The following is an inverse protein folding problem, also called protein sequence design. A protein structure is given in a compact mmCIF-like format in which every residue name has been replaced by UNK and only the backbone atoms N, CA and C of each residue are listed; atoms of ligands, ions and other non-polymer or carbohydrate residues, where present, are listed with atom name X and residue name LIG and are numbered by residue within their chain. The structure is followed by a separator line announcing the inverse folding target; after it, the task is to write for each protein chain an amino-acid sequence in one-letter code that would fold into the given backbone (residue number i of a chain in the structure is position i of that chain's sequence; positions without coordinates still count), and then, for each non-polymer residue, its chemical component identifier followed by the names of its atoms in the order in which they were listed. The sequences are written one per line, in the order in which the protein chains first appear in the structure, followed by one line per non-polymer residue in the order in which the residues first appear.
data_IF_722574765030
#
_entry.id   IF_722574765030
#
_cell.length_a   1.000
_cell.length_b   1.000
_cell.length_c   1.000
_cell.angle_alpha   90.00
_cell.angle_beta   90.00
_cell.angle_gamma   90.00
#
_symmetry.space_group_name_H-M   'P 1'
#
loop_
_entity.id
_entity.type
_entity.pdbx_description
1 polymer ?
#
# COMPACT_ATOMS: atom_id res chain seq x y z
N UNK A 1 9.78 8.69 -33.03
CA UNK A 1 9.73 9.54 -31.77
C UNK A 1 8.10 9.30 -31.15
N UNK A 2 8.14 8.35 -30.11
CA UNK A 2 6.76 7.96 -29.80
C UNK A 2 6.16 9.23 -29.03
N UNK A 3 5.00 9.48 -28.90
CA UNK A 3 4.62 10.93 -28.73
C UNK A 3 4.84 10.61 -27.00
N UNK A 4 5.04 11.68 -26.71
CA UNK A 4 5.53 11.56 -25.17
C UNK A 4 4.63 11.09 -23.91
N UNK A 5 3.47 10.99 -24.37
CA UNK A 5 2.20 10.40 -23.79
C UNK A 5 2.41 8.68 -23.93
N UNK A 6 2.69 7.90 -24.48
CA UNK A 6 2.53 6.74 -25.12
C UNK A 6 3.25 6.02 -24.07
N UNK A 7 4.40 6.22 -23.10
CA UNK A 7 4.85 5.28 -22.63
C UNK A 7 4.54 5.82 -20.87
N UNK A 8 3.91 6.56 -20.69
CA UNK A 8 3.18 7.06 -18.86
C UNK A 8 1.79 5.90 -19.05
N UNK A 9 1.31 5.09 -19.93
CA UNK A 9 0.91 3.68 -19.53
C UNK A 9 1.35 2.56 -19.55
N UNK A 10 2.92 2.79 -20.44
CA UNK A 10 3.33 1.44 -19.97
C UNK A 10 3.48 1.12 -18.39
N UNK A 11 3.75 -0.28 -18.39
CA UNK A 11 3.89 -0.78 -16.93
C UNK A 11 5.90 -0.80 -16.71
N UNK A 12 6.24 -0.80 -15.26
CA UNK A 12 7.47 -0.42 -15.05
C UNK A 12 8.61 -1.19 -15.71
N UNK A 13 8.19 -2.57 -15.46
CA UNK A 13 8.57 -3.35 -16.94
C UNK A 13 9.07 -3.01 -18.29
N UNK A 14 8.65 -2.57 -18.78
CA UNK A 14 8.22 -2.37 -20.14
C UNK A 14 9.11 -1.11 -20.37
N UNK A 15 8.89 0.05 -19.57
CA UNK A 15 9.41 1.06 -19.40
C UNK A 15 10.94 0.81 -19.14
N UNK A 16 11.26 -0.29 -18.15
CA UNK A 16 12.66 -0.48 -17.87
C UNK A 16 13.55 -0.87 -18.94
N UNK A 17 12.75 -2.13 -19.69
CA UNK A 17 13.22 -2.38 -21.15
C UNK A 17 13.63 -1.64 -21.87
N UNK A 18 12.90 -0.74 -21.92
CA UNK A 18 12.84 -0.20 -23.45
C UNK A 18 14.20 1.45 -22.92
N UNK A 19 14.52 1.86 -21.33
CA UNK A 19 15.70 2.71 -21.06
C UNK A 19 16.55 1.79 -21.25
N UNK A 20 16.68 0.29 -20.77
CA UNK A 20 17.86 -0.15 -21.05
C UNK A 20 18.45 -0.42 -22.48
N UNK A 21 17.33 -0.82 -23.28
CA UNK A 21 17.93 -0.48 -24.36
C UNK A 21 18.00 0.46 -25.58
N UNK A 22 18.18 1.68 -24.85
CA UNK A 22 18.11 2.84 -25.27
C UNK A 22 17.11 4.19 -25.82
N UNK A 23 15.57 3.50 -26.31
CA UNK A 23 14.71 3.50 -26.81
C UNK A 23 14.35 4.68 -26.43
N UNK A 24 14.29 4.86 -25.12
CA UNK A 24 13.43 5.62 -24.24
C UNK A 24 14.43 6.26 -22.97
N UNK A 25 14.47 7.51 -22.94
CA UNK A 25 15.50 8.57 -21.79
C UNK A 25 14.92 8.56 -20.95
N UNK A 26 15.21 7.88 -19.34
CA UNK A 26 14.95 8.69 -18.17
C UNK A 26 14.74 9.87 -18.05
N UNK A 27 15.23 11.29 -18.54
CA UNK A 27 14.95 12.30 -18.75
C UNK A 27 13.24 12.98 -19.84
N UNK A 28 13.54 12.28 -20.50
CA UNK A 28 11.99 12.37 -21.00
C UNK A 28 11.02 11.31 -20.45
N UNK A 29 11.25 10.58 -20.14
CA UNK A 29 9.81 10.25 -18.64
C UNK A 29 9.85 11.16 -17.77
N UNK A 30 10.93 11.61 -16.64
CA UNK A 30 10.64 12.46 -15.94
C UNK A 30 10.43 13.54 -16.46
N UNK A 31 10.40 14.23 -17.28
CA UNK A 31 9.73 15.44 -18.07
C UNK A 31 8.48 15.39 -18.27
N UNK A 32 7.79 13.73 -18.80
CA UNK A 32 6.62 13.70 -19.33
C UNK A 32 5.61 13.68 -17.55
N UNK A 33 5.92 12.86 -16.76
CA UNK A 33 5.34 12.69 -15.37
C UNK A 33 5.46 13.99 -14.54
N UNK A 34 6.37 15.09 -15.06
CA UNK A 34 6.10 16.15 -14.10
C UNK A 34 4.89 16.81 -15.07
N UNK A 35 5.30 17.50 -16.48
CA UNK A 35 3.78 17.75 -16.95
C UNK A 35 3.00 17.17 -16.93
N UNK A 36 2.39 15.70 -16.73
CA UNK A 36 1.01 15.37 -16.12
C UNK A 36 0.59 15.45 -14.78
N UNK A 37 1.82 15.49 -14.27
CA UNK A 37 1.21 16.34 -12.73
C UNK A 37 0.88 17.35 -12.99
N UNK A 38 1.37 18.27 -13.58
CA UNK A 38 0.89 19.70 -13.35
C UNK A 38 -0.50 19.73 -14.19
N UNK A 39 -0.90 18.88 -14.83
CA UNK A 39 -2.11 18.72 -15.58
C UNK A 39 -2.99 18.50 -14.81
N UNK A 40 -2.83 16.90 -14.29
CA UNK A 40 -3.83 16.32 -13.50
C UNK A 40 -3.78 16.46 -11.76
N UNK A 41 -2.78 16.58 -11.19
CA UNK A 41 -2.91 16.48 -9.90
C UNK A 41 -3.63 17.60 -8.90
N UNK A 42 -3.86 18.41 -9.97
CA UNK A 42 -4.92 19.51 -9.14
C UNK A 42 -5.90 19.23 -8.69
N UNK A 43 -6.67 17.83 -9.53
CA UNK A 43 -7.83 17.76 -9.00
C UNK A 43 -8.13 16.14 -8.12
N UNK A 44 -6.40 15.62 -8.34
CA UNK A 44 -6.09 14.69 -7.41
C UNK A 44 -5.86 14.21 -5.85
N UNK A 45 -5.18 15.59 -5.69
CA UNK A 45 -4.33 16.08 -4.82
C UNK A 45 -3.93 15.21 -4.35
N UNK A 46 -2.89 14.16 -4.89
CA UNK A 46 -1.60 13.01 -4.70
C UNK A 46 -0.59 13.06 -4.36
N UNK A 47 0.12 14.56 -4.75
CA UNK A 47 1.11 15.26 -4.04
C UNK A 47 1.40 16.32 -3.26
N UNK A 48 2.15 16.21 -2.30
CA UNK A 48 2.22 17.06 -1.34
C UNK A 48 3.45 17.89 -1.48
N UNK A 49 4.77 17.33 -2.32
CA UNK A 49 5.73 17.73 -2.91
C UNK A 49 6.33 17.29 -4.17
N UNK A 50 6.57 17.50 -5.07
CA UNK A 50 6.99 17.36 -6.64
C UNK A 50 8.77 17.40 -6.43
N UNK A 51 9.63 16.61 -6.72
CA UNK A 51 10.65 17.03 -6.87
C UNK A 51 11.17 17.35 -8.16
N UNK A 52 10.82 18.51 -8.61
CA UNK A 52 11.10 18.22 -10.01
C UNK A 52 12.49 18.51 -10.37
N UNK A 53 13.60 19.64 -9.83
CA UNK A 53 14.85 19.80 -10.23
C UNK A 53 15.77 18.89 -9.76
N UNK A 54 15.00 17.89 -8.44
CA UNK A 54 16.18 16.69 -8.00
C UNK A 54 16.01 15.67 -9.00
N UNK A 55 14.62 14.76 -9.27
CA UNK A 55 14.67 14.09 -10.21
C UNK A 55 14.96 14.42 -11.66
N UNK A 56 14.46 15.37 -12.63
CA UNK A 56 15.37 15.56 -13.66
C UNK A 56 16.87 15.44 -13.65
N UNK A 57 17.52 16.05 -12.67
CA UNK A 57 19.10 15.74 -12.24
C UNK A 57 19.46 14.68 -12.42
N UNK A 58 18.92 13.76 -11.47
CA UNK A 58 19.06 12.03 -11.02
C UNK A 58 18.83 11.29 -11.96
N UNK A 59 17.34 11.89 -13.26
CA UNK A 59 17.68 11.20 -14.48
C UNK A 59 18.56 11.54 -15.66
N UNK A 60 19.56 12.47 -15.51
CA UNK A 60 20.16 13.09 -16.03
C UNK A 60 21.38 12.00 -15.82
N UNK A 61 21.66 11.78 -14.75
CA UNK A 61 22.76 11.00 -14.09
C UNK A 61 22.56 9.55 -14.69
N UNK A 62 21.22 9.44 -14.80
CA UNK A 62 20.84 7.74 -15.27
C UNK A 62 20.66 7.60 -16.47
N UNK A 63 20.24 8.38 -17.58
CA UNK A 63 20.82 8.18 -18.81
C UNK A 63 22.22 8.31 -18.98
N UNK A 64 22.83 9.18 -18.51
CA UNK A 64 24.28 9.33 -18.91
C UNK A 64 25.09 7.82 -18.22
N UNK A 65 24.49 7.12 -17.27
CA UNK A 65 24.74 5.57 -16.80
C UNK A 65 24.39 4.39 -17.84
N UNK A 66 23.29 4.68 -18.75
CA UNK A 66 22.82 3.64 -19.74
C UNK A 66 23.99 3.96 -20.66
N UNK A 67 24.13 4.73 -20.95
CA UNK A 67 24.69 5.39 -22.05
C UNK A 67 26.19 4.91 -22.02
N UNK A 68 27.05 4.85 -20.70
CA UNK A 68 28.29 4.12 -20.40
C UNK A 68 28.17 2.57 -20.05
N UNK A 69 27.09 1.86 -20.12
CA UNK A 69 26.85 1.19 -20.06
C UNK A 69 26.76 -0.10 -19.04
N UNK A 70 26.35 0.89 -17.87
CA UNK A 70 26.46 1.11 -16.19
C UNK A 70 24.83 0.82 -16.05
N UNK A 71 23.99 -0.06 -16.55
CA UNK A 71 22.71 -0.05 -16.00
C UNK A 71 22.25 -0.97 -14.87
N UNK A 72 22.04 -0.45 -13.44
CA UNK A 72 21.81 -0.83 -12.16
C UNK A 72 20.76 -2.13 -11.91
N UNK A 73 19.85 -2.12 -12.86
CA UNK A 73 18.72 -3.40 -13.10
C UNK A 73 17.41 -2.58 -13.36
N UNK A 74 16.09 -3.27 -12.85
CA UNK A 74 15.15 -3.24 -13.70
C UNK A 74 14.39 -1.36 -13.25
N UNK A 75 14.67 -1.23 -11.74
CA UNK A 75 14.51 0.56 -11.22
C UNK A 75 15.23 1.31 -11.55
N UNK A 76 16.45 0.77 -12.63
CA UNK A 76 17.45 2.16 -13.26
C UNK A 76 16.50 2.85 -14.29
N UNK A 77 16.43 4.37 -13.64
CA UNK A 77 15.95 5.63 -14.09
C UNK A 77 14.43 5.78 -14.09
N UNK A 78 13.85 4.84 -13.32
CA UNK A 78 12.49 4.79 -13.10
C UNK A 78 11.93 5.67 -11.57
N UNK A 79 10.86 6.34 -12.04
CA UNK A 79 10.38 7.48 -11.56
C UNK A 79 9.30 6.94 -10.65
N UNK A 80 9.92 6.79 -8.88
CA UNK A 80 8.99 6.04 -7.81
C UNK A 80 8.29 7.30 -6.58
N UNK A 81 7.72 7.38 -6.41
CA UNK A 81 7.05 8.42 -5.31
C UNK A 81 6.75 7.44 -4.10
N UNK A 82 7.21 8.50 -3.11
CA UNK A 82 6.81 8.19 -1.67
C UNK A 82 5.90 8.98 -0.86
N UNK A 83 5.09 7.62 0.09
CA UNK A 83 4.41 8.86 1.17
C UNK A 83 5.40 9.23 1.82
N UNK A 84 4.07 10.74 1.84
CA UNK A 84 5.13 11.69 2.67
C UNK A 84 5.48 11.47 4.69
N UNK A 85 5.43 10.12 5.08
CA UNK A 85 5.98 10.00 5.95
C UNK A 85 7.83 9.49 6.09
N UNK A 86 8.19 8.95 4.97
CA UNK A 86 9.16 8.61 4.43
C UNK A 86 10.29 9.71 4.17
N UNK A 87 11.29 9.33 5.75
CA UNK A 87 12.41 10.54 5.25
C UNK A 87 12.99 10.26 4.45
N UNK A 88 13.66 11.83 3.46
CA UNK A 88 13.80 11.86 2.25
C UNK A 88 14.88 13.25 2.19
N UNK A 89 16.46 12.93 2.37
CA UNK A 89 17.35 13.94 2.22
C UNK A 89 17.05 14.90 1.74
N UNK A 90 16.73 16.44 1.92
CA UNK A 90 16.62 17.47 1.53
C UNK A 90 15.47 17.97 0.64
N UNK A 91 14.26 17.04 1.00
CA UNK A 91 13.13 17.10 -0.01
C UNK A 91 12.32 17.32 1.21
N UNK A 92 11.27 17.94 1.15
CA UNK A 92 9.82 18.45 2.40
C UNK A 92 9.55 17.03 3.27
N UNK A 93 9.40 16.39 4.04
CA UNK A 93 8.43 15.78 4.73
C UNK A 93 7.54 16.07 5.61
N UNK A 94 6.24 16.34 5.29
CA UNK A 94 5.12 16.77 6.18
C UNK A 94 4.39 15.73 7.10
N UNK A 95 4.48 14.62 6.94
CA UNK A 95 3.46 13.32 6.99
C UNK A 95 2.07 14.09 7.26
N UNK A 96 1.44 14.72 5.75
CA UNK A 96 0.30 15.41 5.88
C UNK A 96 -0.05 16.30 6.80
N UNK A 97 0.65 16.90 7.59
CA UNK A 97 0.36 17.76 8.96
C UNK A 97 1.22 19.15 8.84
N UNK A 98 0.58 19.98 8.96
CA UNK A 98 0.92 21.45 9.16
C UNK A 98 2.08 21.59 10.78
N UNK A 99 2.45 20.44 11.28
CA UNK A 99 3.15 20.59 12.35
C UNK A 99 3.98 20.33 11.94
N UNK A 100 4.94 19.67 10.76
CA UNK A 100 5.91 19.41 9.82
C UNK A 100 5.73 19.81 8.49
N UNK A 101 4.99 21.58 8.15
CA UNK A 101 4.91 21.79 7.34
C UNK A 101 6.60 22.05 6.64
N UNK A 102 7.30 22.70 7.77
CA UNK A 102 9.27 22.97 6.68
C UNK A 102 9.76 21.77 7.45
N UNK A 103 9.69 20.93 7.54
CA UNK A 103 10.28 19.59 8.28
C UNK A 103 10.92 19.02 6.51
N UNK A 104 12.35 19.04 7.05
CA UNK A 104 13.33 19.14 5.99
C UNK A 104 14.64 17.94 6.31
N UNK A 105 14.04 16.48 6.39
CA UNK A 105 15.23 15.24 6.92
C UNK A 105 16.67 15.81 6.58
N UNK A 106 17.78 15.28 7.25
CA UNK A 106 18.56 15.52 6.64
C UNK A 106 19.56 14.08 6.62
N UNK A 107 19.13 13.13 6.37
CA UNK A 107 19.14 11.50 6.23
C UNK A 107 17.88 11.37 5.57
N UNK A 108 18.40 9.89 4.63
CA UNK A 108 17.29 9.27 3.51
C UNK A 108 16.92 8.28 4.98
N UNK A 109 15.24 7.76 4.75
CA UNK A 109 15.23 6.29 5.28
C UNK A 109 15.62 5.34 4.50
N UNK A 110 16.41 4.31 4.79
CA UNK A 110 16.94 3.16 4.37
C UNK A 110 16.12 2.56 3.06
N UNK A 111 14.95 2.47 3.29
CA UNK A 111 14.62 1.94 1.50
C UNK A 111 14.94 3.40 0.40
N UNK A 112 14.73 4.36 0.87
CA UNK A 112 15.48 5.17 0.10
C UNK A 112 16.61 5.60 -0.46
N UNK A 113 17.69 4.54 0.52
CA UNK A 113 18.86 4.63 0.07
C UNK A 113 19.25 3.35 -0.67
N UNK A 114 18.14 2.10 -0.68
CA UNK A 114 18.11 1.01 -1.40
C UNK A 114 17.64 1.57 -2.85
N UNK A 115 16.52 2.26 -2.88
CA UNK A 115 16.03 2.45 -4.53
C UNK A 115 16.82 3.39 -5.05
N UNK A 116 17.39 4.61 -4.09
CA UNK A 116 18.58 5.15 -4.94
C UNK A 116 20.07 4.57 -5.53
N UNK A 117 20.45 3.27 -4.65
CA UNK A 117 21.20 2.72 -5.00
C UNK A 117 20.84 1.28 -6.63
N UNK A 118 19.42 1.32 -6.66
CA UNK A 118 19.11 0.52 -7.18
C UNK A 118 18.44 0.93 -8.89
N UNK A 119 19.16 2.39 -8.72
CA UNK A 119 18.76 3.28 -9.72
C UNK A 119 17.50 4.18 -10.18
N UNK A 120 16.54 4.09 -8.80
CA UNK A 120 15.30 4.53 -9.36
C UNK A 120 15.49 6.33 -8.80
N UNK A 121 14.48 6.90 -9.60
CA UNK A 121 14.11 8.32 -9.52
C UNK A 121 13.18 8.96 -8.59
N UNK A 122 13.17 9.36 -7.21
CA UNK A 122 12.62 9.71 -6.74
C UNK A 122 12.04 11.31 -6.81
N UNK A 123 10.45 10.92 -7.58
CA UNK A 123 9.79 11.95 -8.14
C UNK A 123 8.79 13.13 -7.29
N UNK A 124 8.56 12.34 -5.88
CA UNK A 124 8.08 13.56 -5.23
C UNK A 124 7.57 12.76 -3.61
N UNK A 125 6.44 13.30 -3.07
CA UNK A 125 5.78 12.77 -1.74
C UNK A 125 4.77 12.91 -1.66
N UNK A 126 3.88 11.87 -2.01
CA UNK A 126 2.39 11.42 -1.67
C UNK A 126 1.83 11.94 -1.01
N UNK A 127 0.82 12.37 -0.59
CA UNK A 127 -0.24 12.78 -0.29
C UNK A 127 -0.48 11.20 0.74
N UNK A 128 -0.72 11.92 2.00
CA UNK A 128 -1.65 10.50 3.20
C UNK A 128 -2.31 11.69 3.83
N UNK A 129 -2.98 10.58 4.58
CA UNK A 129 -3.89 10.85 5.81
C UNK A 129 -2.54 11.31 6.95
N UNK A 130 -3.36 12.38 8.01
CA UNK A 130 -2.26 12.71 8.69
C UNK A 130 -1.53 12.09 9.46
N UNK A 131 -0.61 11.99 9.76
CA UNK A 131 0.18 11.21 10.40
C UNK A 131 0.00 9.38 10.04
N UNK A 132 -0.43 9.28 9.25
CA UNK A 132 -1.19 8.24 8.69
C UNK A 132 -2.16 7.50 9.56
N UNK A 133 -2.64 8.35 10.43
CA UNK A 133 -4.10 7.71 11.72
C UNK A 133 -5.32 8.00 11.05
N UNK A 134 -5.80 7.40 10.04
CA UNK A 134 -6.86 7.23 9.43
C UNK A 134 -6.91 6.55 8.12
N UNK A 135 -8.30 5.69 7.69
CA UNK A 135 -8.48 4.79 6.47
C UNK A 135 -8.61 5.50 5.34
N UNK A 136 -9.36 7.11 5.72
CA UNK A 136 -10.52 7.50 4.43
C UNK A 136 -9.45 8.17 3.30
N UNK A 137 -8.16 8.46 3.58
CA UNK A 137 -6.87 9.24 3.26
C UNK A 137 -7.74 10.57 2.58
N UNK A 138 -8.57 11.33 3.34
CA UNK A 138 -9.52 12.94 3.05
C UNK A 138 -9.08 13.84 4.04
N UNK A 139 -8.17 13.30 5.40
CA UNK A 139 -7.54 13.90 6.12
C UNK A 139 -6.16 14.35 6.16
N UNK A 140 -5.75 15.62 5.59
CA UNK A 140 -4.22 16.42 5.12
C UNK A 140 -4.54 17.40 5.49
N UNK A 141 -3.36 18.60 5.83
CA UNK A 141 -3.21 20.18 6.04
C UNK A 141 -3.56 20.41 4.03
N UNK A 142 -3.22 19.76 3.47
CA UNK A 142 -3.38 20.21 1.72
C UNK A 142 -4.25 20.25 1.21
N UNK A 143 -5.59 18.74 1.80
CA UNK A 143 -6.85 18.71 1.56
C UNK A 143 -6.56 17.24 1.32
N UNK A 144 -8.33 16.41 1.36
CA UNK A 144 -8.20 15.34 0.66
C UNK A 144 -7.91 14.69 -0.42
N UNK A 145 -7.04 13.91 -0.83
CA UNK A 145 -6.92 13.06 -2.10
C UNK A 145 -8.35 12.39 -2.76
N UNK A 146 -8.35 12.16 -3.54
CA UNK A 146 -9.20 12.14 -4.65
C UNK A 146 -9.49 10.86 -5.62
N UNK A 147 -10.29 9.94 -5.51
CA UNK A 147 -10.24 8.75 -6.02
C UNK A 147 -10.16 8.97 -7.82
N UNK A 148 -8.97 8.43 -8.37
CA UNK A 148 -8.97 8.83 -9.63
C UNK A 148 -10.43 7.87 -10.91
N UNK A 149 -10.94 7.28 -10.23
CA UNK A 149 -12.26 6.64 -10.99
C UNK A 149 -13.65 7.46 -10.66
N UNK A 150 -13.18 8.24 -9.97
CA UNK A 150 -14.48 9.25 -9.61
C UNK A 150 -13.99 10.28 -8.29
N UNK A 151 -13.43 11.21 -8.55
CA UNK A 151 -13.00 12.43 -7.96
C UNK A 151 -13.75 12.65 -6.49
N UNK A 152 -15.23 12.20 -6.76
CA UNK A 152 -16.36 12.54 -5.36
C UNK A 152 -16.00 11.08 -4.79
N UNK A 153 -15.20 10.28 -4.65
CA UNK A 153 -15.21 9.13 -4.16
C UNK A 153 -13.70 9.29 -3.35
N UNK A 154 -13.84 8.30 -1.99
CA UNK A 154 -12.18 8.37 -1.42
C UNK A 154 -11.41 7.40 -1.81
N UNK A 155 -10.36 7.70 -1.76
CA UNK A 155 -9.36 6.88 -2.28
C UNK A 155 -8.93 5.40 -1.50
N UNK A 156 -9.24 5.56 -0.18
CA UNK A 156 -8.95 4.90 1.13
C UNK A 156 -7.34 5.36 1.50
N UNK A 157 -6.63 5.20 2.89
CA UNK A 157 -5.93 5.28 3.38
C UNK A 157 -4.87 4.58 4.41
N UNK A 158 -4.24 4.75 4.89
CA UNK A 158 -3.42 6.48 4.68
C UNK A 158 -2.92 6.45 3.24
N UNK A 159 -2.40 5.35 2.93
CA UNK A 159 -1.23 5.77 1.45
C UNK A 159 -2.19 6.26 0.33
N UNK A 160 -2.63 7.45 0.64
CA UNK A 160 -4.03 8.01 -0.45
C UNK A 160 -3.28 7.81 -1.86
N UNK A 161 -2.16 9.10 -1.39
CA UNK A 161 -1.89 9.80 -2.46
C UNK A 161 -1.05 8.84 -3.43
N UNK A 162 -0.10 8.17 -3.02
CA UNK A 162 0.09 6.76 -3.53
C UNK A 162 -0.18 5.84 -4.13
N UNK A 163 -1.67 5.28 -3.67
CA UNK A 163 -2.40 4.55 -4.85
C UNK A 163 -2.62 5.52 -6.14
N UNK A 164 -3.78 6.85 -5.44
CA UNK A 164 -3.86 7.84 -6.52
C UNK A 164 -3.43 7.76 -7.52
N UNK A 165 -1.97 8.36 -7.12
CA UNK A 165 -1.00 8.59 -8.48
C UNK A 165 -0.74 7.79 -9.32
N UNK A 166 -0.48 6.39 -8.65
CA UNK A 166 -0.10 5.16 -9.17
C UNK A 166 -1.23 4.93 -10.26
N UNK A 167 -2.89 5.21 -9.90
CA UNK A 167 -3.85 4.83 -10.86
C UNK A 167 -4.13 5.56 -11.88
N UNK A 168 -3.50 6.83 -11.63
CA UNK A 168 -3.34 7.90 -12.17
C UNK A 168 -2.05 8.11 -13.36
N UNK A 169 -1.37 7.05 -13.55
CA UNK A 169 -0.43 7.36 -13.62
C UNK A 169 0.91 8.28 -13.99
N UNK A 170 1.32 8.95 -12.71
CA UNK A 170 1.72 10.07 -12.42
C UNK A 170 3.44 9.52 -11.99
N UNK A 171 3.54 7.87 -11.90
CA UNK A 171 4.42 7.46 -10.80
C UNK A 171 4.62 6.04 -11.88
N UNK A 172 5.68 5.07 -12.19
CA UNK A 172 5.29 3.76 -11.86
C UNK A 172 5.20 2.84 -10.80
N UNK A 173 5.09 3.49 -9.54
CA UNK A 173 5.21 3.01 -8.50
C UNK A 173 5.44 3.49 -7.43
N UNK A 174 5.00 3.60 -6.22
CA UNK A 174 5.34 4.04 -4.86
C UNK A 174 5.47 2.95 -4.01
N UNK A 175 5.92 4.02 -2.71
CA UNK A 175 6.14 3.16 -1.11
C UNK A 175 5.01 3.78 -0.59
N UNK A 176 4.45 3.02 0.12
CA UNK A 176 3.45 3.67 1.17
C UNK A 176 3.44 2.63 2.37
N UNK A 177 3.19 2.89 3.66
CA UNK A 177 2.70 2.30 4.97
C UNK A 177 1.35 1.75 5.13
N UNK A 178 1.58 0.58 5.91
CA UNK A 178 0.39 -0.21 6.33
C UNK A 178 0.40 -0.93 7.61
N UNK A 179 -0.96 -0.66 8.44
CA UNK A 179 -0.94 -0.66 9.47
C UNK A 179 -1.63 -1.07 10.52
N UNK A 180 -3.28 -0.93 9.85
CA UNK A 180 -4.05 -1.84 9.56
C UNK A 180 -5.35 -1.53 8.31
N UNK A 181 -4.21 -1.77 7.23
CA UNK A 181 -4.14 -2.00 5.74
C UNK A 181 -4.11 -0.91 4.92
N UNK A 182 -3.30 -0.04 5.51
CA UNK A 182 -3.22 1.32 4.72
C UNK A 182 -2.27 1.59 3.45
N UNK A 183 -1.75 0.32 2.89
CA UNK A 183 -1.80 0.16 1.47
C UNK A 183 -2.49 -0.32 0.65
N UNK A 184 -3.35 -2.07 0.83
CA UNK A 184 -3.89 -2.60 0.42
C UNK A 184 -5.56 -1.74 0.90
N UNK A 185 -5.56 -1.00 1.33
CA UNK A 185 -7.25 -0.21 1.58
C UNK A 185 -7.03 0.44 0.20
N UNK A 186 -6.29 1.55 0.11
CA UNK A 186 -5.79 2.61 -0.82
C UNK A 186 -6.03 1.74 -2.47
N UNK A 187 -4.76 0.91 -2.68
CA UNK A 187 -4.56 -0.48 -3.85
C UNK A 187 -5.75 -0.62 -3.98
N UNK A 188 -7.16 -1.04 -2.88
CA UNK A 188 -8.43 -1.72 -3.13
C UNK A 188 -9.24 -0.79 -4.21
N UNK A 189 -9.39 0.24 -3.49
CA UNK A 189 -10.35 1.26 -4.11
C UNK A 189 -9.83 2.09 -5.01
N UNK A 190 -8.33 2.38 -5.50
CA UNK A 190 -7.94 2.92 -6.28
C UNK A 190 -7.44 1.93 -7.73
N UNK A 191 -7.42 0.32 -7.86
CA UNK A 191 -7.18 -0.14 -8.86
C UNK A 191 -5.91 -0.84 -9.06
N UNK A 192 -5.12 -0.62 -7.96
CA UNK A 192 -3.78 -1.04 -8.22
C UNK A 192 -3.11 -2.49 -7.60
N UNK A 193 -2.15 -2.39 -8.00
CA UNK A 193 -1.62 -4.09 -6.49
C UNK A 193 -1.08 -3.28 -5.56
N UNK A 194 -1.01 -3.59 -4.31
CA UNK A 194 -0.65 -3.34 -2.85
C UNK A 194 0.17 -4.41 -2.14
N UNK A 195 1.41 -4.05 -1.88
CA UNK A 195 1.39 -6.01 -1.03
C UNK A 195 2.27 -5.21 0.49
N UNK A 196 1.34 -5.52 1.50
CA UNK A 196 1.79 -5.30 3.08
C UNK A 196 2.73 -6.49 3.08
N UNK A 197 4.27 -6.76 3.05
CA UNK A 197 5.38 -7.70 3.26
C UNK A 197 5.42 -8.31 4.80
N UNK A 198 5.63 -9.24 4.85
CA UNK A 198 6.07 -9.92 6.24
C UNK A 198 6.65 -8.44 7.14
N UNK A 199 6.11 -8.52 8.40
CA UNK A 199 6.77 -7.78 9.49
C UNK A 199 8.16 -7.74 9.68
N UNK A 200 8.93 -6.83 9.19
CA UNK A 200 10.54 -7.12 9.53
C UNK A 200 11.37 -7.14 8.44
N UNK A 201 10.61 -7.47 6.94
CA UNK A 201 11.28 -7.63 5.90
C UNK A 201 11.68 -6.33 4.78
N UNK A 202 10.84 -5.39 5.69
CA UNK A 202 11.80 -3.85 5.26
C UNK A 202 11.63 -2.92 6.13
N UNK A 203 13.21 -2.83 6.01
CA UNK A 203 13.08 -1.26 7.07
C UNK A 203 12.29 -0.65 7.53
N UNK A 204 12.01 -0.07 8.75
CA UNK A 204 11.06 1.04 9.14
C UNK A 204 12.12 2.19 9.23
N UNK A 205 13.37 1.99 8.93
CA UNK A 205 14.21 2.93 9.85
C UNK A 205 14.33 4.35 8.64
N UNK A 206 13.74 5.29 9.81
CA UNK A 206 13.87 6.52 8.62
C UNK A 206 11.94 7.16 7.82
N UNK A 207 11.45 6.29 8.52
CA UNK A 207 9.85 6.12 8.56
C UNK A 207 8.96 7.06 9.81
N UNK A 208 8.59 8.37 9.94
CA UNK A 208 7.49 8.38 11.21
C UNK A 208 7.00 7.56 11.51
N UNK A 209 6.82 7.04 12.43
CA UNK A 209 5.76 5.64 12.83
C UNK A 209 4.29 6.31 13.03
N UNK A 210 3.60 5.59 13.10
CA UNK A 210 2.54 5.52 13.74
C UNK A 210 2.27 3.99 15.09
N UNK A 211 2.95 2.97 14.62
CA UNK A 211 2.66 1.90 15.51
C UNK A 211 4.09 1.24 15.15
N UNK A 212 5.01 1.12 16.38
CA UNK A 212 5.90 0.17 16.33
C UNK A 212 5.93 -1.24 15.93
N UNK A 213 4.55 -1.91 16.80
CA UNK A 213 4.66 -3.31 16.53
C UNK A 213 3.59 -3.70 15.09
N UNK A 214 2.94 -2.76 14.17
CA UNK A 214 2.02 -3.14 13.33
C UNK A 214 2.43 -2.45 12.12
N UNK A 215 3.39 -1.25 12.02
CA UNK A 215 3.82 -0.36 10.79
C UNK A 215 4.57 -1.33 10.26
N UNK A 216 4.05 -1.22 8.56
CA UNK A 216 4.79 -2.31 7.59
C UNK A 216 5.25 -1.25 6.28
N UNK A 217 6.32 -1.03 5.93
CA UNK A 217 5.90 -0.56 4.23
C UNK A 217 6.36 -1.56 3.31
N UNK A 218 5.72 -0.86 2.14
CA UNK A 218 5.01 -1.52 0.96
C UNK A 218 4.92 -1.19 -0.33
N UNK A 219 5.17 -1.27 -1.67
CA UNK A 219 5.04 -1.09 -2.88
C UNK A 219 3.28 -0.70 -3.08
N UNK A 220 3.46 0.22 -4.05
CA UNK A 220 2.16 0.04 -4.57
C UNK A 220 2.16 0.18 -6.40
N UNK A 221 2.36 -0.64 -7.08
CA UNK A 221 1.92 -0.63 -8.35
C UNK A 221 1.07 -0.86 -9.59
N UNK A 222 1.22 -0.57 -10.93
CA UNK A 222 -0.08 -1.16 -11.79
C UNK A 222 -0.22 -2.76 -12.02
N UNK A 223 1.00 -3.39 -11.60
CA UNK A 223 1.28 -5.07 -11.94
C UNK A 223 1.74 -5.79 -11.27
N UNK A 224 1.50 -7.04 -10.53
CA UNK A 224 2.23 -8.03 -10.11
C UNK A 224 3.62 -7.71 -9.90
N UNK A 225 4.27 -7.99 -11.37
CA UNK A 225 5.42 -8.06 -11.65
C UNK A 225 6.01 -6.72 -11.42
N UNK A 226 5.79 -5.51 -11.70
CA UNK A 226 6.56 -4.54 -10.98
C UNK A 226 6.39 -3.97 -9.67
N UNK A 227 5.43 -4.61 -8.86
CA UNK A 227 5.31 -4.73 -7.67
C UNK A 227 6.60 -5.73 -6.78
N UNK A 228 6.58 -6.57 -7.41
CA UNK A 228 7.67 -8.19 -7.13
C UNK A 228 9.26 -7.27 -6.90
N UNK A 229 9.09 -6.58 -8.35
CA UNK A 229 10.65 -6.07 -8.71
C UNK A 229 11.07 -4.40 -8.20
N UNK A 230 9.68 -3.93 -7.19
CA UNK A 230 10.09 -2.67 -6.61
C UNK A 230 10.46 -3.33 -4.95
N UNK A 231 9.14 -4.25 -4.49
CA UNK A 231 9.71 -4.99 -3.36
C UNK A 231 11.38 -5.82 -3.31
N UNK A 232 11.93 -6.41 -4.44
CA UNK A 232 13.09 -6.61 -4.06
C UNK A 232 14.10 -5.39 -4.39
N UNK A 233 13.94 -4.15 -4.49
CA UNK A 233 14.54 -3.32 -4.31
C UNK A 233 14.52 -2.49 -2.75
N UNK A 234 13.69 -2.88 -2.06
CA UNK A 234 13.53 -2.31 -0.56
C UNK A 234 13.35 -3.48 0.58
N UNK A 235 13.80 -4.37 0.07
CA UNK A 235 14.13 -5.48 1.25
C UNK A 235 15.18 -5.79 1.35
N UNK A 236 15.52 -6.31 2.52
CA UNK A 236 16.35 -7.17 2.92
C UNK A 236 16.77 -6.17 4.60
N UNK A 237 17.67 -6.82 5.40
CA UNK A 237 17.93 -6.68 6.62
C UNK A 237 18.78 -5.33 6.80
N UNK A 238 18.44 -4.66 7.74
CA UNK A 238 19.03 -3.69 8.27
C UNK A 238 19.59 -3.58 9.31
N UNK A 239 20.26 -3.69 10.30
CA UNK A 239 21.19 -4.05 11.53
C UNK A 239 20.54 -2.32 12.49
N UNK A 240 20.55 -1.27 12.11
CA UNK A 240 19.91 -0.55 12.68
C UNK A 240 18.62 -0.20 12.82
N UNK A 241 17.68 -1.52 12.38
CA UNK A 241 16.33 -1.00 12.65
C UNK A 241 15.69 -2.26 13.54
N UNK A 242 15.77 -2.45 15.23
CA UNK A 242 15.40 -3.13 15.50
C UNK A 242 14.31 -4.45 15.68
N UNK A 243 13.60 -4.07 14.49
CA UNK A 243 12.47 -4.60 14.15
C UNK A 243 12.97 -5.82 12.71
N UNK A 244 13.87 -5.17 11.98
CA UNK A 244 13.77 -6.05 11.26
C UNK A 244 14.89 -7.35 10.97
N UNK A 245 14.13 -7.95 10.39
CA UNK A 245 14.28 -9.42 10.23
C UNK A 245 15.32 -10.03 9.46
N UNK A 246 16.58 -10.68 9.61
CA UNK A 246 17.69 -11.28 9.08
C UNK A 246 17.28 -12.18 8.62
N UNK A 247 16.89 -12.36 7.08
CA UNK A 247 16.66 -13.50 5.66
C UNK A 247 17.65 -13.41 4.88
N UNK A 248 17.40 -14.72 4.19
CA UNK A 248 18.30 -14.42 2.59
C UNK A 248 17.62 -13.52 2.03
N UNK A 249 18.61 -13.20 1.19
CA UNK A 249 18.40 -12.42 -0.23
C UNK A 249 17.12 -13.05 -1.20
N UNK A 250 16.02 -12.68 -1.32
CA UNK A 250 15.16 -13.31 -2.39
C UNK A 250 14.96 -12.31 -3.39
N UNK A 251 14.52 -13.37 -4.70
CA UNK A 251 13.71 -12.40 -5.82
C UNK A 251 12.27 -13.18 -5.99
N UNK A 252 12.01 -12.10 -5.29
CA UNK A 252 10.14 -11.96 -5.30
C UNK A 252 9.32 -12.27 -6.79
N UNK A 253 9.99 -12.42 -7.85
CA UNK A 253 9.42 -12.55 -8.88
C UNK A 253 9.56 -14.09 -9.15
N UNK A 254 10.53 -14.72 -8.55
CA UNK A 254 10.96 -16.20 -9.12
C UNK A 254 9.87 -17.03 -9.77
N UNK A 255 9.06 -16.95 -8.92
CA UNK A 255 7.79 -18.17 -9.55
C UNK A 255 6.44 -17.40 -9.99
N UNK A 256 6.63 -16.35 -10.68
CA UNK A 256 6.08 -15.98 -11.50
C UNK A 256 5.73 -16.19 -13.17
N UNK A 257 4.36 -16.27 -13.52
CA UNK A 257 4.62 -17.68 -13.95
C UNK A 257 4.66 -18.93 -14.31
N UNK A 258 4.95 -19.52 -13.31
CA UNK A 258 5.08 -21.33 -13.00
C UNK A 258 3.53 -21.94 -12.64
N UNK A 259 2.69 -20.88 -12.88
CA UNK A 259 1.17 -21.60 -12.95
C UNK A 259 0.72 -21.81 -11.29
N UNK A 260 -0.49 -22.03 -11.06
CA UNK A 260 -0.97 -22.39 -9.60
C UNK A 260 -1.40 -23.90 -10.07
N UNK A 261 -1.53 -24.65 -10.61
CA UNK A 261 -2.08 -26.23 -11.11
C UNK A 261 -1.90 -27.27 -10.13
N UNK A 262 -2.72 -27.64 -9.09
CA UNK A 262 -2.63 -28.52 -8.11
C UNK A 262 -2.75 -27.86 -6.66
N UNK A 263 -2.19 -26.63 -6.75
CA UNK A 263 -2.03 -26.04 -5.70
C UNK A 263 -3.67 -25.84 -4.80
N UNK A 264 -3.47 -25.48 -3.59
CA UNK A 264 -4.82 -24.76 -2.23
C UNK A 264 -4.79 -23.99 -1.54
N UNK A 265 -6.28 -23.53 -2.30
CA UNK A 265 -6.31 -22.15 -1.46
C UNK A 265 -7.45 -22.35 -0.54
N UNK A 266 -7.34 -21.59 0.95
CA UNK A 266 -8.38 -21.52 1.81
C UNK A 266 -9.09 -20.12 1.67
N UNK A 267 -10.07 -20.55 2.57
CA UNK A 267 -11.75 -19.44 2.36
C UNK A 267 -11.98 -19.32 3.72
N UNK A 268 -11.55 -18.49 4.48
CA UNK A 268 -12.06 -17.77 5.54
C UNK A 268 -13.39 -17.49 6.00
N UNK A 269 -14.60 -18.42 5.67
CA UNK A 269 -15.98 -17.95 5.71
C UNK A 269 -16.01 -16.61 7.03
N UNK A 270 -15.95 -16.97 8.11
CA UNK A 270 -16.24 -16.65 8.79
C UNK A 270 -15.42 -15.31 8.73
N UNK A 271 -16.19 -14.39 9.28
CA UNK A 271 -15.57 -13.09 9.59
C UNK A 271 -14.98 -11.95 8.47
N UNK A 272 -14.61 -12.59 7.35
CA UNK A 272 -14.04 -12.39 6.04
C UNK A 272 -15.56 -11.83 5.03
N UNK A 273 -15.68 -13.34 5.08
CA UNK A 273 -17.30 -13.39 3.62
C UNK A 273 -18.83 -12.59 4.95
N UNK A 274 -18.46 -11.73 5.52
CA UNK A 274 -20.12 -11.57 6.72
C UNK A 274 -20.07 -10.45 6.02
N UNK A 275 -20.91 -9.65 5.39
CA UNK A 275 -21.79 -8.39 5.68
C UNK A 275 -21.24 -7.74 4.44
N UNK A 276 -20.61 -8.40 3.32
CA UNK A 276 -20.38 -7.98 2.31
C UNK A 276 -20.58 -6.66 1.30
N UNK A 277 -20.62 -5.68 0.56
CA UNK A 277 -21.63 -5.29 -0.46
C UNK A 277 -21.85 -6.67 -1.54
N UNK A 278 -22.72 -6.79 -2.38
CA UNK A 278 -23.24 -7.77 -3.22
C UNK A 278 -22.55 -7.73 -4.37
N UNK A 279 -21.57 -6.42 -4.81
CA UNK A 279 -20.63 -6.47 -5.65
C UNK A 279 -19.57 -6.53 -5.80
N UNK A 280 -19.06 -6.68 -4.39
CA UNK A 280 -17.90 -7.03 -3.82
C UNK A 280 -18.00 -8.61 -3.99
N UNK A 281 -19.08 -9.12 -3.38
CA UNK A 281 -19.66 -10.48 -3.05
C UNK A 281 -19.60 -11.35 -4.21
N UNK A 282 -19.85 -10.37 -5.12
CA UNK A 282 -20.03 -11.02 -6.59
C UNK A 282 -18.78 -11.61 -7.00
N UNK A 283 -17.53 -10.43 -7.41
CA UNK A 283 -16.29 -9.95 -7.45
C UNK A 283 -15.35 -11.24 -6.72
N UNK A 284 -15.44 -11.56 -5.67
CA UNK A 284 -14.59 -12.81 -4.43
C UNK A 284 -15.34 -14.15 -5.57
N UNK A 285 -16.47 -14.33 -5.79
CA UNK A 285 -16.51 -15.30 -6.82
C UNK A 285 -16.61 -15.54 -7.89
N UNK A 286 -16.47 -14.88 -8.67
CA UNK A 286 -15.80 -14.39 -10.10
C UNK A 286 -14.20 -15.18 -9.81
N UNK A 287 -13.27 -13.93 -8.69
CA UNK A 287 -12.10 -14.72 -8.30
C UNK A 287 -11.81 -16.11 -8.17
N UNK A 288 -13.11 -16.79 -7.22
CA UNK A 288 -12.77 -17.95 -6.56
C UNK A 288 -12.75 -18.44 -8.06
N UNK A 289 -13.76 -18.50 -9.04
CA UNK A 289 -13.85 -19.50 -9.91
C UNK A 289 -12.93 -19.29 -11.27
N UNK A 290 -12.32 -18.48 -11.08
CA UNK A 290 -10.73 -18.17 -12.01
C UNK A 290 -9.29 -18.92 -11.51
N UNK A 291 -9.61 -19.08 -10.16
CA UNK A 291 -8.66 -20.09 -9.00
C UNK A 291 -9.04 -21.51 -9.56
N UNK A 292 -10.18 -21.95 -9.51
CA UNK A 292 -10.72 -23.02 -9.78
C UNK A 292 -10.15 -23.22 -11.58
N UNK A 293 -10.38 -22.70 -12.30
CA UNK A 293 -9.91 -22.67 -14.12
C UNK A 293 -8.82 -22.96 -13.96
N UNK A 294 -7.95 -22.36 -13.04
CA UNK A 294 -6.19 -22.21 -13.09
C UNK A 294 -5.99 -23.59 -12.76
N UNK A 295 -6.88 -24.57 -12.35
CA UNK A 295 -6.25 -25.71 -11.59
C UNK A 295 -6.16 -25.59 -10.60
N UNK A 296 -6.25 -24.92 -9.49
CA UNK A 296 -6.62 -24.42 -8.06
C UNK A 296 -7.36 -25.16 -7.28
N UNK A 297 -7.44 -26.40 -5.90
CA UNK A 297 -8.24 -26.41 -5.28
C UNK A 297 -8.92 -25.66 -4.11
N UNK A 298 -10.10 -25.87 -3.94
CA UNK A 298 -10.28 -24.68 -3.06
C UNK A 298 -10.54 -24.80 -1.81
N UNK A 299 -10.39 -24.85 -0.72
CA UNK A 299 -11.13 -25.69 0.65
C UNK A 299 -11.57 -24.85 1.64
N UNK A 300 -12.77 -24.71 2.42
CA UNK A 300 -13.16 -23.69 3.32
C UNK A 300 -12.34 -24.17 4.64
N UNK A 301 -11.62 -22.90 5.25
CA UNK A 301 -11.28 -23.10 6.76
C UNK A 301 -11.35 -21.87 7.17
N UNK A 302 -11.13 -22.54 9.22
CA UNK A 302 -11.54 -21.53 9.74
C UNK A 302 -10.23 -20.85 10.62
N UNK A 303 -10.69 -19.73 11.30
CA UNK A 303 -9.41 -19.32 11.97
C UNK A 303 -10.75 -18.47 12.93
N UNK A 304 -10.50 -19.21 14.54
CA UNK A 304 -11.45 -19.29 15.26
C UNK A 304 -11.29 -17.80 16.45
N UNK A 305 -9.80 -17.22 16.61
CA UNK A 305 -10.22 -15.73 17.15
C UNK A 305 -10.29 -14.36 16.68
N UNK A 306 -10.78 -14.52 15.22
CA UNK A 306 -11.06 -13.40 14.54
C UNK A 306 -11.22 -11.65 15.22
N UNK A 307 -12.05 -11.91 16.03
CA UNK A 307 -13.16 -11.06 16.78
C UNK A 307 -12.00 -10.74 18.05
N UNK A 308 -11.15 -11.26 18.91
CA UNK A 308 -10.18 -10.99 19.87
C UNK A 308 -9.11 -10.52 18.93
N UNK A 309 -8.61 -11.13 17.81
CA UNK A 309 -7.50 -10.43 16.74
C UNK A 309 -8.02 -9.08 16.81
N UNK A 310 -9.13 -8.73 15.60
CA UNK A 310 -9.52 -7.09 15.26
C UNK A 310 -9.71 -6.55 16.93
N UNK A 311 -9.96 -6.99 17.94
CA UNK A 311 -10.03 -5.83 19.16
C UNK A 311 -8.29 -5.77 19.69
N UNK A 312 -7.58 -6.57 19.34
CA UNK A 312 -6.54 -6.79 19.97
C UNK A 312 -5.74 -5.74 19.05
N UNK A 313 -5.99 -5.64 17.62
CA UNK A 313 -5.57 -4.62 16.67
C UNK A 313 -5.49 -2.82 16.98
N UNK A 314 -7.01 -3.28 17.76
CA UNK A 314 -7.31 -1.77 17.71
C UNK A 314 -6.91 -1.04 19.42
N UNK A 315 -6.89 -2.31 20.44
CA UNK A 315 -5.84 -1.98 21.86
C UNK A 315 -4.19 -1.40 21.07
N UNK A 316 -3.83 -2.36 20.50
CA UNK A 316 -2.46 -1.71 20.51
C UNK A 316 -1.97 -0.44 19.42
N UNK A 317 -3.06 -0.34 18.51
CA UNK A 317 -3.00 0.92 17.95
C UNK A 317 -3.29 2.12 18.67
N UNK A 318 -4.15 2.29 19.40
CA UNK A 318 -4.51 3.42 20.81
C UNK A 318 -3.30 4.05 20.88
N UNK A 319 -2.68 2.60 21.67
CA UNK A 319 -2.09 2.86 22.47
C UNK A 319 -0.55 3.35 22.09
N UNK A 320 -0.22 2.76 21.17
CA UNK A 320 0.79 3.04 20.52
C UNK A 320 1.27 4.53 19.71
N UNK A 321 -0.02 4.63 19.07
CA UNK A 321 -0.51 5.67 17.89
C UNK A 321 -0.13 7.00 19.18
N UNK A 322 -1.03 6.96 20.34
CA UNK A 322 -0.74 7.84 21.46
C UNK A 322 0.51 8.29 22.18
N UNK A 323 1.22 7.11 22.33
CA UNK A 323 2.87 7.48 22.96
C UNK A 323 3.36 8.19 22.06
N UNK A 324 3.60 7.77 20.38
CA UNK A 324 4.13 8.02 19.06
C UNK A 324 4.25 9.78 19.62
N UNK A 325 2.70 10.06 19.61
CA UNK A 325 2.19 11.60 19.66
C UNK A 325 2.29 12.57 20.73
N UNK A 326 2.20 11.83 21.61
CA UNK A 326 1.87 12.66 22.66
C UNK A 326 2.87 13.89 23.28
N UNK A 327 3.96 14.14 22.91
CA UNK A 327 4.63 15.32 23.00
C UNK A 327 4.13 16.21 21.88
N UNK A 328 3.84 15.93 20.10
CA UNK A 328 3.25 16.61 19.42
C UNK A 328 1.48 16.94 20.32
N UNK A 329 0.73 16.24 20.56
CA UNK A 329 -0.11 16.45 20.77
C UNK A 329 -0.16 17.71 22.62
N UNK A 330 1.06 17.76 22.85
CA UNK A 330 1.19 19.06 23.87
C UNK A 330 1.49 20.35 23.63
N UNK A 331 2.59 19.99 22.41
CA UNK A 331 3.39 21.01 22.05
C UNK A 331 2.65 21.97 20.76
N UNK A 332 1.64 21.20 20.23
CA UNK A 332 0.81 21.93 19.09
C UNK A 332 -0.69 21.08 19.00
N UNK A 333 -1.53 21.41 19.94
CA UNK A 333 -2.64 21.06 20.18
C UNK A 333 -4.13 21.48 18.85
N UNK A 334 -3.20 22.92 18.23
CA UNK A 334 -4.33 23.08 17.78
C UNK A 334 -4.05 23.25 15.88
N UNK A 335 -3.02 22.45 15.66
CA UNK A 335 -2.44 22.02 14.41
C UNK A 335 -2.71 21.00 14.21
N UNK A 336 -3.56 19.86 14.76
CA UNK A 336 -4.53 18.50 14.43
C UNK A 336 -5.50 18.22 13.53
N UNK A 337 -5.76 17.98 12.72
CA UNK A 337 -6.82 17.65 12.21
C UNK A 337 -7.69 17.01 13.68
N UNK A 338 -9.16 17.30 13.70
CA UNK A 338 -9.73 17.39 14.84
C UNK A 338 -10.39 15.59 14.79
N UNK A 339 -10.81 14.93 13.89
CA UNK A 339 -10.63 13.78 13.76
C UNK A 339 -9.58 12.96 14.79
N UNK A 340 -8.23 13.01 13.61
CA UNK A 340 -7.13 12.55 14.15
C UNK A 340 -7.42 13.10 15.65
N UNK A 341 -6.93 13.87 16.19
CA UNK A 341 -6.64 14.30 17.46
C UNK A 341 -7.50 13.50 18.05
N UNK A 342 -8.85 13.44 18.39
CA UNK A 342 -9.69 12.90 19.09
C UNK A 342 -9.19 11.09 19.01
N UNK A 343 -9.28 10.72 17.82
CA UNK A 343 -8.75 9.36 17.61
C UNK A 343 -7.46 8.99 18.39
N UNK A 344 -6.34 9.63 17.97
CA UNK A 344 -5.08 9.71 19.45
C UNK A 344 -5.49 9.56 20.84
N UNK A 345 -6.22 10.74 20.81
CA UNK A 345 -7.04 10.81 22.78
C UNK A 345 -7.43 9.25 23.28
N UNK A 346 -7.96 8.83 22.37
CA UNK A 346 -8.60 7.17 22.95
C UNK A 346 -7.69 6.42 23.20
N UNK A 347 -6.03 6.54 22.90
CA UNK A 347 -5.08 5.56 23.64
C UNK A 347 -4.72 5.96 25.22
N UNK A 348 -5.44 7.19 25.56
CA UNK A 348 -5.32 7.22 27.53
C UNK A 348 -6.02 6.08 27.82
N UNK A 349 -7.76 5.79 27.11
CA UNK A 349 -7.94 5.04 27.71
C UNK A 349 -7.82 3.60 27.95
N UNK A 350 -6.54 2.95 27.18
CA UNK A 350 -5.86 2.07 26.76
C UNK A 350 -5.25 1.70 27.99
N UNK A 351 -5.67 0.82 29.28
CA UNK A 351 -4.80 0.23 30.39
C UNK A 351 -3.39 -0.61 29.68
N UNK A 352 -2.68 -0.55 31.25
CA UNK A 352 -1.42 -1.57 30.79
C UNK A 352 -2.11 -2.66 30.60
N UNK A 353 -2.91 -3.38 31.22
CA UNK A 353 -3.83 -4.58 31.62
C UNK A 353 -4.31 -4.94 30.15
N UNK A 354 -4.76 -4.03 29.66
CA UNK A 354 -5.79 -4.44 27.98
C UNK A 354 -4.52 -4.35 27.01
N UNK A 355 -3.56 -3.65 27.13
CA UNK A 355 -2.34 -3.85 26.36
C UNK A 355 -1.38 -5.10 26.36
N UNK A 356 -1.40 -5.60 27.75
CA UNK A 356 -0.34 -7.09 27.91
C UNK A 356 -1.56 -7.71 26.98
N UNK A 357 -2.74 -8.19 27.53
CA UNK A 357 -3.60 -8.91 26.74
C UNK A 357 -3.58 -9.15 25.31
N UNK A 358 -3.67 -7.87 24.61
CA UNK A 358 -3.42 -7.64 23.17
C UNK A 358 -2.23 -8.03 23.03
N UNK A 359 -1.15 -7.91 23.12
CA UNK A 359 0.07 -8.55 22.97
C UNK A 359 0.10 -9.95 23.29
N UNK A 360 -0.83 -10.61 24.19
CA UNK A 360 -1.39 -12.03 24.15
C UNK A 360 -1.75 -12.65 23.26
N UNK A 361 -3.06 -11.29 22.57
CA UNK A 361 -3.97 -12.00 21.36
C UNK A 361 -2.62 -12.08 20.49
N UNK A 362 -1.87 -11.22 20.13
CA UNK A 362 -1.21 -11.00 18.77
C UNK A 362 -0.32 -12.70 18.69
N UNK A 363 0.28 -13.04 20.01
CA UNK A 363 1.50 -14.21 19.84
C UNK A 363 -0.45 -15.55 19.09
N UNK A 364 -1.43 -15.77 19.88
CA UNK A 364 -2.14 -16.40 19.30
C UNK A 364 -2.84 -16.36 17.69
N UNK A 365 -3.08 -14.87 17.31
CA UNK A 365 -3.13 -14.92 16.03
C UNK A 365 -2.16 -15.82 15.18
N UNK A 366 -0.64 -14.97 15.14
CA UNK A 366 0.51 -15.97 14.35
C UNK A 366 0.12 -17.32 14.38
N UNK A 367 -0.36 -17.83 15.79
CA UNK A 367 -0.31 -19.33 15.81
C UNK A 367 -1.71 -19.88 15.11
N UNK A 368 -2.80 -19.22 15.14
CA UNK A 368 -3.68 -19.90 14.15
C UNK A 368 -3.76 -19.95 12.85
N UNK A 369 -2.80 -18.45 12.11
CA UNK A 369 -3.32 -18.26 10.92
C UNK A 369 -2.02 -19.42 10.56
N UNK A 370 -0.67 -19.25 11.43
CA UNK A 370 0.11 -20.60 10.44
C UNK A 370 -0.29 -21.77 10.32
N UNK A 371 -1.26 -22.18 11.65
CA UNK A 371 -1.52 -23.44 11.70
C UNK A 371 -2.63 -23.74 10.26
N UNK A 372 -3.47 -22.75 9.95
CA UNK A 372 -4.55 -22.81 8.71
C UNK A 372 -3.99 -22.56 7.40
N UNK A 373 -2.13 -22.00 7.14
CA UNK A 373 -1.61 -21.59 6.07
C UNK A 373 -0.53 -22.77 6.08
N UNK A 374 -0.22 -23.73 7.12
CA UNK A 374 0.28 -25.28 7.04
C UNK A 374 -0.23 -26.22 5.79
N UNK A 375 -2.31 -25.89 6.10
CA UNK A 375 -2.67 -27.16 5.53
C UNK A 375 -3.08 -26.48 4.02
N UNK A 376 -2.85 -25.04 3.90
CA UNK A 376 -3.09 -24.21 2.10
C UNK A 376 -2.08 -23.53 1.71
N UNK A 377 -1.96 -23.57 0.44
CA UNK A 377 -0.76 -22.48 -0.01
C UNK A 377 -0.70 -21.08 0.19
N UNK A 378 -2.22 -20.93 0.07
CA UNK A 378 -2.46 -19.02 0.34
C UNK A 378 -4.03 -19.07 1.10
N UNK A 379 -4.59 -17.95 1.57
CA UNK A 379 -5.69 -17.58 2.11
C UNK A 379 -6.32 -16.49 0.85
N UNK A 380 -7.63 -16.72 0.41
CA UNK A 380 -8.02 -15.76 -0.53
C UNK A 380 -9.43 -14.98 0.46
N UNK A 381 -9.08 -13.62 0.34
CA UNK A 381 -10.65 -13.00 1.08
C UNK A 381 -10.97 -11.40 0.29
N UNK A 382 -12.09 -11.06 0.38
CA UNK A 382 -12.41 -9.71 -0.23
C UNK A 382 -11.39 -9.09 0.25
N UNK A 383 -10.49 -7.95 0.08
CA UNK A 383 -10.18 -6.41 0.61
C UNK A 383 -10.94 -5.98 1.50
N UNK A 384 -11.76 -5.60 0.59
CA UNK A 384 -12.82 -4.27 1.26
C UNK A 384 -13.95 -4.75 1.39
N UNK A 385 -14.78 -4.56 2.63
CA UNK A 385 -16.54 -5.05 2.61
C UNK A 385 -17.51 -4.38 1.64
N UNK A 386 -17.02 -2.82 1.88
CA UNK A 386 -17.98 -1.65 0.89
C UNK A 386 -17.19 -1.15 -0.05
N UNK A 387 -18.07 -0.74 -1.01
CA UNK A 387 -16.98 -0.16 -2.06
C UNK A 387 -17.04 1.43 -1.41
N UNK A 388 -15.72 2.26 -2.72
CA UNK A 388 -15.18 3.90 -1.67
C UNK A 388 -16.40 4.67 -1.34
N UNK A 389 -16.79 4.94 -0.31
CA UNK A 389 -17.14 6.06 0.12
C UNK A 389 -17.12 7.68 -0.48
N UNK A 390 -18.29 8.54 -0.44
CA UNK A 390 -17.84 9.50 -0.71
C UNK A 390 -16.96 10.32 0.27
N UNK A 391 -15.98 11.62 -0.37
CA UNK A 391 -14.94 12.30 0.36
C UNK A 391 -15.77 12.67 1.55
N UNK A 392 -15.35 12.70 2.36
CA UNK A 392 -16.10 12.90 3.34
C UNK A 392 -17.02 12.20 4.50
N UNK A 393 -17.45 11.49 3.98
CA UNK A 393 -18.38 10.77 4.37
C UNK A 393 -17.89 9.64 5.91
N UNK A 394 -18.77 9.88 6.67
CA UNK A 394 -18.64 8.77 8.33
C UNK A 394 -19.33 7.79 8.46
N UNK A 395 -20.55 7.51 7.65
CA UNK A 395 -21.67 6.96 8.33
C UNK A 395 -22.05 6.29 6.68
N UNK A 396 -22.21 5.17 6.75
CA UNK A 396 -23.17 4.07 5.40
C UNK A 396 -24.75 5.00 5.42
N UNK A 397 -24.95 5.13 6.68
CA UNK A 397 -26.67 5.53 6.83
C UNK A 397 -26.55 6.85 7.42
N UNK A 398 -27.95 7.58 7.13
CA UNK A 398 -28.23 8.46 8.37
C UNK A 398 -28.04 7.96 10.01
N UNK A 399 -28.15 7.03 10.43
CA UNK A 399 -27.88 6.31 11.33
C UNK A 399 -26.56 6.42 12.39
N UNK A 400 -26.71 7.28 13.02
CA UNK A 400 -25.36 8.05 13.29
C UNK A 400 -24.94 6.94 14.96
N UNK A 401 -24.58 5.73 14.56
CA UNK A 401 -24.46 4.81 15.46
C UNK A 401 -23.01 4.47 15.11
N UNK A 402 -21.86 4.79 15.97
CA UNK A 402 -20.45 4.76 16.02
C UNK A 402 -19.79 3.54 15.67
N UNK A 403 -21.05 2.25 15.61
CA UNK A 403 -20.50 0.92 15.44
C UNK A 403 -20.70 0.85 13.47
N UNK A 404 -21.71 1.88 12.97
CA UNK A 404 -21.94 2.33 11.36
C UNK A 404 -20.69 3.13 11.08
N UNK A 405 -19.88 3.53 11.83
CA UNK A 405 -18.70 4.31 11.47
C UNK A 405 -18.16 4.06 10.45
N UNK A 406 -18.04 4.39 9.47
CA UNK A 406 -17.10 3.92 7.79
C UNK A 406 -15.99 3.27 7.90
N UNK A 407 -14.81 3.82 9.63
CA UNK A 407 -13.74 3.07 9.42
C UNK A 407 -13.28 1.81 9.92
N UNK A 408 -14.52 1.39 10.72
CA UNK A 408 -14.73 0.12 10.73
C UNK A 408 -14.87 -1.24 9.91
N UNK A 409 -15.48 -0.30 9.01
CA UNK A 409 -16.22 -1.19 7.99
C UNK A 409 -14.67 -1.24 6.69
N UNK A 410 -14.09 -0.19 7.05
CA UNK A 410 -12.78 -0.42 5.90
C UNK A 410 -11.60 -0.89 6.41
N UNK A 411 -11.51 -0.52 7.91
CA UNK A 411 -10.54 -1.46 8.67
C UNK A 411 -10.41 -3.12 8.62
N UNK A 412 -11.64 -3.50 8.16
CA UNK A 412 -12.00 -4.69 9.48
C UNK A 412 -11.38 -5.71 9.03
N UNK A 413 -11.53 -5.99 7.44
CA UNK A 413 -10.77 -6.87 6.44
C UNK A 413 -9.35 -7.13 6.26
N UNK A 414 -8.63 -5.99 6.51
CA UNK A 414 -7.29 -5.59 6.37
C UNK A 414 -5.97 -5.85 7.41
N UNK A 415 -7.09 -5.34 8.57
CA UNK A 415 -6.43 -5.07 10.11
C UNK A 415 -5.84 -6.47 10.69
N UNK A 416 -6.45 -7.78 10.81
CA UNK A 416 -5.64 -8.98 11.41
C UNK A 416 -4.31 -9.52 10.81
N UNK A 417 -3.75 -9.02 9.84
CA UNK A 417 -2.86 -9.38 8.83
C UNK A 417 -1.33 -8.20 9.34
N UNK A 418 -1.83 -7.24 9.84
CA UNK A 418 -0.99 -6.32 10.67
C UNK A 418 -0.67 -6.35 12.20
N UNK A 419 -1.27 -7.29 12.60
CA UNK A 419 -1.84 -7.94 14.02
C UNK A 419 -0.58 -8.68 13.85
N UNK A 420 -0.95 -9.84 12.90
CA UNK A 420 -0.01 -10.96 13.23
C UNK A 420 1.12 -10.67 12.54
N UNK A 421 1.32 -9.52 11.40
CA UNK A 421 2.75 -9.62 10.61
C UNK A 421 2.62 -10.28 9.28
N UNK A 422 1.68 -11.40 9.13
CA UNK A 422 1.63 -12.17 8.07
C UNK A 422 1.54 -11.23 6.37
N UNK A 423 2.54 -11.47 5.42
CA UNK A 423 2.58 -10.83 3.91
C UNK A 423 0.95 -11.16 3.15
N UNK A 424 0.40 -9.80 2.94
CA UNK A 424 -0.95 -10.00 2.49
C UNK A 424 -0.97 -9.24 0.67
N UNK A 425 -1.23 -9.39 -0.20
CA UNK A 425 -1.23 -8.63 -1.53
C UNK A 425 -2.40 -8.50 -1.83
N UNK A 426 -2.84 -7.32 -1.78
CA UNK A 426 -4.24 -6.55 -2.34
C UNK A 426 -3.43 -6.37 -3.93
N UNK A 427 -4.72 -7.26 -5.08
CA UNK A 427 -4.74 -6.78 -6.24
C UNK A 427 -6.37 -6.48 -6.85
N UNK A 428 -6.06 -6.21 -8.07
CA UNK A 428 -7.88 -5.74 -8.74
C UNK A 428 -8.32 -7.32 -8.92
N UNK A 429 -9.75 -7.25 -8.33
CA UNK A 429 -10.25 -8.69 -9.30
C UNK A 429 -11.67 -7.85 -10.55
N UNK A 430 -11.98 -6.64 -10.17
CA UNK A 430 -13.47 -6.15 -10.94
C UNK A 430 -13.33 -4.98 -10.80
N UNK A 431 -15.03 -4.60 -11.56
CA UNK A 431 -15.17 -3.26 -11.29
C UNK A 431 -16.70 -3.49 -10.99
N UNK A 432 -17.64 -2.27 -9.70
CA UNK A 432 -18.55 -2.16 -9.38
C UNK A 432 -19.46 -1.87 -11.05
N UNK A 433 -20.78 -1.31 -10.95
CA UNK A 433 -21.59 -0.97 -12.03
C UNK A 433 -21.39 0.76 -12.02
N UNK A 434 -20.86 0.86 -11.09
CA UNK A 434 -20.39 2.50 -11.01
C UNK A 434 -18.74 2.56 -11.61
N UNK A 435 -18.20 2.25 -12.20
CA UNK A 435 -17.05 1.68 -12.23
C UNK A 435 -15.86 1.75 -11.35
N UNK A 436 -15.87 1.81 -10.23
CA UNK A 436 -15.42 2.02 -9.23
C UNK A 436 -14.52 0.49 -9.14
N UNK A 437 -13.16 0.22 -8.75
CA UNK A 437 -12.55 -0.60 -8.70
C UNK A 437 -12.78 -1.60 -7.21
N UNK A 438 -12.89 -3.10 -7.42
CA UNK A 438 -12.77 -4.24 -6.69
C UNK A 438 -11.79 -4.95 -6.55
N UNK A 439 -11.40 -5.21 -5.04
CA UNK A 439 -9.80 -5.72 -4.87
C UNK A 439 -10.39 -6.99 -3.74
N UNK A 440 -9.16 -8.23 -4.19
CA UNK A 440 -9.33 -9.13 -3.25
C UNK A 440 -7.82 -9.19 -2.95
N UNK A 441 -7.47 -9.94 -1.85
CA UNK A 441 -6.52 -10.14 -1.11
C UNK A 441 -5.67 -11.43 -0.83
N UNK A 442 -4.80 -11.80 -1.31
CA UNK A 442 -4.43 -12.73 -0.80
C UNK A 442 -3.47 -13.04 0.23
N UNK A 443 -3.38 -13.81 1.52
CA UNK A 443 -2.41 -14.07 2.73
C UNK A 443 -1.37 -15.09 2.77
N UNK A 444 -0.52 -15.06 2.79
CA UNK A 444 0.54 -16.11 2.98
C UNK A 444 1.32 -16.39 4.18
N UNK A 445 2.00 -17.08 4.17
CA UNK A 445 2.87 -17.40 5.28
C UNK A 445 3.80 -16.85 5.82
N UNK A 446 4.54 -15.91 6.59
CA UNK A 446 5.49 -15.26 7.18
C UNK A 446 6.77 -15.60 6.06
N UNK A 447 7.14 -14.86 5.55
CA UNK A 447 8.34 -14.49 4.53
C UNK A 447 8.10 -15.71 3.40
N UNK A 448 7.00 -15.91 2.76
CA UNK A 448 6.54 -16.48 1.19
C UNK A 448 6.17 -15.88 0.53
N UNK A 449 6.41 -13.94 0.39
CA UNK A 449 6.03 -13.36 -0.50
C UNK A 449 6.06 -13.44 -1.76
N UNK A 450 7.10 -14.35 -2.24
CA UNK A 450 7.28 -14.58 -3.48
C UNK A 450 6.13 -16.07 -4.15
N UNK A 451 5.31 -16.33 -2.93
CA UNK A 451 4.17 -17.39 -3.54
C UNK A 451 2.96 -16.13 -3.38
N UNK A 452 3.27 -15.51 -2.85
CA UNK A 452 1.66 -14.78 -3.14
C UNK A 452 1.82 -13.73 -4.73
N UNK A 453 3.23 -13.67 -4.54
CA UNK A 453 3.69 -13.18 -5.96
C UNK A 453 2.94 -13.94 -7.37
N UNK A 454 3.23 -15.28 -7.23
CA UNK A 454 2.94 -16.27 -7.87
C UNK A 454 1.78 -16.90 -8.30
N UNK A 455 0.67 -16.72 -7.03
CA UNK A 455 -0.71 -16.78 -7.28
C UNK A 455 -1.87 -15.60 -8.15
N UNK A 456 -0.65 -14.38 -7.43
CA UNK A 456 -1.49 -12.83 -7.69
C UNK A 456 -1.46 -12.59 -9.82
N UNK A 457 -0.19 -12.99 -9.80
CA UNK A 457 0.24 -13.12 -11.21
C UNK A 457 -0.63 -14.14 -12.31
N UNK A 458 -0.74 -15.13 -11.64
CA UNK A 458 -1.60 -16.02 -12.22
C UNK A 458 -3.41 -15.54 -12.42
N UNK A 459 -4.08 -15.19 -11.39
CA UNK A 459 -5.24 -14.32 -11.46
C UNK A 459 -5.65 -13.25 -12.21
N UNK A 460 -4.01 -12.24 -11.94
CA UNK A 460 -4.20 -11.05 -13.18
C UNK A 460 -3.89 -10.71 -14.82
N UNK A 461 -3.34 -12.49 -14.88
CA UNK A 461 -3.32 -12.86 -16.39
C UNK A 461 -4.80 -13.26 -16.80
N UNK A 462 -5.20 -14.05 -16.12
CA UNK A 462 -6.54 -14.66 -16.15
C UNK A 462 -7.98 -13.73 -16.23
N UNK A 463 -7.65 -12.49 -15.11
CA UNK A 463 -8.97 -12.12 -15.22
C UNK A 463 -8.43 -10.46 -16.57
N UNK A 464 -7.40 -10.46 -16.43
CA UNK A 464 -6.84 -9.47 -18.15
C UNK A 464 -7.72 -8.32 -18.09
N UNK A 465 -8.12 -7.85 -16.35
CA UNK A 465 -8.84 -6.46 -16.58
C UNK A 465 -8.29 -5.37 -17.47
N UNK A 466 -8.90 -4.62 -18.16
CA UNK A 466 -8.52 -3.22 -18.69
C UNK A 466 -8.44 -2.26 -17.61
N UNK A 467 -7.25 -2.02 -16.95
CA UNK A 467 -6.56 -0.89 -16.00
C UNK A 467 -5.98 0.11 -16.80
N UNK A 468 -6.42 0.45 -18.24
CA UNK A 468 -5.90 1.54 -18.76
C UNK A 468 -5.79 2.77 -18.08
N UNK A 469 -5.50 3.36 -18.13
CA UNK A 469 -4.78 4.94 -17.94
C UNK A 469 -6.29 5.64 -17.81
N UNK A 470 -6.64 6.07 -16.53
CA UNK A 470 -7.98 6.64 -16.26
C UNK A 470 -8.35 7.99 -16.72
N UNK A 471 -9.33 8.33 -17.34
CA UNK A 471 -9.22 9.40 -18.14
C UNK A 471 -10.00 10.23 -16.60
N UNK A 472 -9.20 11.18 -16.07
CA UNK A 472 -9.69 12.35 -14.93
C UNK A 472 -10.07 13.85 -15.62
N UNK A 473 -11.40 13.48 -15.57
CA UNK A 473 -12.43 14.70 -16.41
C UNK A 473 -12.48 15.90 -15.35
#
# INVERSE_FOLDING_TARGET
MYALDSFLSLNLTEVSTKIKQGEISPVDIVTALINRIDTVDSKLNSYITVNREGALATAKEREKEVLEGKYRGPLHGIPIGLKDLINTKGLKTTCGSSIFENHIPDENAELVNRLEEAGAIIIGKNNTHQFAYGPTGDRSHVGPVRNPYNIKKMTGGSSSGSAASVAACLNYGTIGTDTGGSVRIPASFCGVVGMKPTYGRVSKRGIYPLSWTLDHAGPLTRSIMDNALVLNAISGYDPLDPDSKETDQEDFSRYIGLGIEGKVIGIPKSYYYENLDPEIEQSIYQAIDCFKRLGASIVEVDIPSMEEISEAQKVILKSEAYAVHENNLKEFPELWDEEVKERLLTGLNVSGSDFAKALRVQKIAKQEFANVLDSVDVLLTPTMSILPPDVNARFLSDDYDDSQHIRWQILKLTAPTDLNGFPSLTLPSGFSKEGLPIGVQLIGMEFEEAKLYQFGYAIEQELSLNLNRVEIE
#
